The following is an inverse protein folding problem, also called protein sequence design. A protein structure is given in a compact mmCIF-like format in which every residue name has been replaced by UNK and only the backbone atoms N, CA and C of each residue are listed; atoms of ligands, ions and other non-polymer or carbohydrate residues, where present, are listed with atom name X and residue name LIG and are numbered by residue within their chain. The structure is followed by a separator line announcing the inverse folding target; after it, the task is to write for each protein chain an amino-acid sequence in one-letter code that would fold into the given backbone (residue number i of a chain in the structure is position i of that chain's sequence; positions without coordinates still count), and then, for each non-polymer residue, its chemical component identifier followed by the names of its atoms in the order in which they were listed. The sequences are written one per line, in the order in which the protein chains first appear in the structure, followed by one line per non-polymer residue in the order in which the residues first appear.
data_IF_919928276082
#
_entry.id   IF_919928276082
#
_cell.length_a   1.000
_cell.length_b   1.000
_cell.length_c   1.000
_cell.angle_alpha   90.00
_cell.angle_beta   90.00
_cell.angle_gamma   90.00
#
_symmetry.space_group_name_H-M   'P 1'
#
loop_
_entity.id
_entity.type
_entity.pdbx_description
1 polymer ?
#
# COMPACT_ATOMS: atom_id res chain seq x y z
N UNK A 1 11.66 -2.11 -86.35
CA UNK A 1 11.01 -1.29 -85.06
C UNK A 1 10.64 -1.63 -84.06
N UNK A 2 11.14 -1.62 -82.60
CA UNK A 2 11.93 -1.72 -81.59
C UNK A 2 12.26 -2.84 -81.05
N UNK A 3 13.29 -2.69 -80.99
CA UNK A 3 14.13 -3.99 -79.93
C UNK A 3 14.33 -3.17 -79.14
N UNK A 4 14.40 -2.29 -77.86
CA UNK A 4 15.01 -1.44 -76.61
C UNK A 4 14.46 -1.27 -75.48
N UNK A 5 13.53 -2.04 -74.90
CA UNK A 5 12.61 -1.49 -73.57
C UNK A 5 12.29 -2.84 -73.01
N UNK A 6 13.29 -3.90 -73.05
CA UNK A 6 13.00 -5.10 -72.43
C UNK A 6 14.07 -5.13 -71.51
N UNK A 7 15.54 -4.44 -71.19
CA UNK A 7 16.03 -4.77 -70.51
C UNK A 7 16.68 -3.87 -69.29
N UNK A 8 15.06 -2.73 -69.30
CA UNK A 8 15.41 -1.57 -68.07
C UNK A 8 14.45 -2.14 -67.06
N UNK A 9 13.47 -3.03 -67.14
CA UNK A 9 12.47 -3.59 -66.23
C UNK A 9 13.04 -4.25 -65.44
N UNK A 10 14.37 -5.60 -66.00
CA UNK A 10 14.78 -6.61 -64.73
C UNK A 10 15.82 -5.98 -64.20
N UNK A 11 16.82 -4.80 -64.58
CA UNK A 11 18.17 -4.21 -63.58
C UNK A 11 16.98 -3.44 -62.56
N UNK A 12 15.43 -3.12 -62.81
CA UNK A 12 15.26 -2.39 -61.52
C UNK A 12 14.28 -3.25 -60.57
N UNK A 13 14.26 -4.07 -61.45
CA UNK A 13 13.35 -5.21 -60.22
C UNK A 13 14.40 -6.37 -59.71
N UNK A 14 15.75 -6.29 -59.99
CA UNK A 14 16.91 -7.15 -58.99
C UNK A 14 17.33 -5.93 -58.17
N UNK A 15 17.00 -4.61 -58.14
CA UNK A 15 17.69 -3.35 -57.30
C UNK A 15 16.51 -3.65 -56.04
N UNK A 16 15.34 -3.69 -56.58
CA UNK A 16 13.95 -3.55 -55.83
C UNK A 16 13.96 -4.59 -55.35
N UNK A 17 14.41 -5.91 -55.37
CA UNK A 17 14.48 -7.10 -54.65
C UNK A 17 15.47 -6.87 -53.42
N UNK A 18 16.38 -6.49 -53.98
CA UNK A 18 17.61 -6.26 -53.25
C UNK A 18 17.94 -5.47 -51.78
N UNK A 19 16.97 -4.06 -52.02
CA UNK A 19 16.79 -3.05 -51.07
C UNK A 19 15.41 -3.62 -50.10
N UNK A 20 14.23 -4.84 -50.33
CA UNK A 20 13.67 -5.36 -49.75
C UNK A 20 14.05 -6.19 -48.97
N UNK A 21 15.16 -7.11 -49.40
CA UNK A 21 15.55 -7.76 -48.49
C UNK A 21 16.59 -7.46 -47.31
N UNK A 22 17.14 -6.27 -47.72
CA UNK A 22 17.65 -5.75 -46.97
C UNK A 22 16.67 -4.65 -45.65
N UNK A 23 15.54 -4.29 -46.07
CA UNK A 23 14.63 -3.97 -45.26
C UNK A 23 13.75 -5.13 -44.19
N UNK A 24 13.94 -6.18 -44.66
CA UNK A 24 13.04 -7.48 -44.04
C UNK A 24 14.24 -8.13 -42.84
N UNK A 25 15.53 -7.56 -42.58
CA UNK A 25 16.51 -8.49 -42.04
C UNK A 25 16.42 -6.99 -40.96
N UNK A 26 15.66 -7.36 -40.07
CA UNK A 26 15.42 -6.61 -38.80
C UNK A 26 16.90 -5.34 -38.55
N UNK A 27 16.66 -4.05 -38.31
CA UNK A 27 18.12 -2.80 -38.58
C UNK A 27 19.03 -3.41 -37.70
N UNK A 28 19.58 -4.27 -37.92
CA UNK A 28 21.19 -4.45 -37.53
C UNK A 28 21.87 -3.07 -38.20
N UNK A 29 21.68 -2.16 -36.97
CA UNK A 29 22.83 -0.99 -36.29
C UNK A 29 23.76 -1.04 -35.56
N UNK A 30 24.39 -2.61 -36.15
CA UNK A 30 25.90 -2.52 -35.55
C UNK A 30 26.84 -2.65 -36.19
N UNK A 31 28.23 -1.44 -36.26
CA UNK A 31 28.64 -0.88 -36.95
C UNK A 31 29.57 -2.63 -37.67
N UNK A 32 29.22 -2.81 -39.15
CA UNK A 32 30.07 -3.75 -40.06
C UNK A 32 31.37 -2.92 -39.83
N UNK A 33 32.57 -3.39 -39.16
CA UNK A 33 34.00 -3.00 -39.68
C UNK A 33 34.15 -3.79 -40.77
N UNK A 34 34.12 -3.40 -42.32
CA UNK A 34 35.02 -4.10 -43.38
C UNK A 34 36.48 -4.34 -43.13
N UNK A 35 36.98 -5.54 -42.44
CA UNK A 35 38.30 -6.15 -42.11
C UNK A 35 38.47 -7.05 -43.12
N UNK A 36 39.15 -6.48 -44.37
CA UNK A 36 39.47 -8.02 -45.14
C UNK A 36 39.59 -9.37 -45.11
N UNK A 37 38.63 -9.99 -45.98
CA UNK A 37 38.04 -10.87 -46.26
C UNK A 37 39.61 -11.54 -46.28
N UNK A 38 40.19 -12.23 -45.30
CA UNK A 38 41.32 -13.79 -45.30
C UNK A 38 40.37 -14.62 -44.69
N UNK A 39 40.18 -16.14 -46.08
CA UNK A 39 39.38 -17.14 -46.17
C UNK A 39 39.74 -17.72 -44.53
N UNK A 40 38.88 -17.56 -43.51
CA UNK A 40 38.58 -18.18 -42.09
C UNK A 40 37.05 -17.46 -41.51
N UNK A 41 36.04 -18.07 -41.92
CA UNK A 41 34.93 -17.82 -41.42
C UNK A 41 34.54 -16.37 -41.25
N UNK A 42 33.76 -16.04 -41.59
CA UNK A 42 32.99 -14.66 -41.24
C UNK A 42 32.66 -15.22 -39.66
N UNK A 43 32.91 -14.68 -38.47
CA UNK A 43 32.29 -15.16 -37.14
C UNK A 43 31.22 -13.16 -37.18
N UNK A 44 30.32 -13.57 -37.73
CA UNK A 44 29.31 -12.21 -37.33
C UNK A 44 29.16 -12.62 -35.57
N UNK A 45 30.02 -11.77 -34.59
CA UNK A 45 29.63 -12.01 -33.45
C UNK A 45 28.36 -11.05 -33.09
N UNK A 46 27.17 -11.82 -32.76
CA UNK A 46 26.20 -10.72 -32.15
C UNK A 46 26.68 -9.58 -31.40
N UNK A 47 25.82 -8.22 -31.52
CA UNK A 47 26.75 -7.59 -30.96
C UNK A 47 25.98 -7.32 -29.57
N UNK A 48 27.25 -6.61 -28.70
CA UNK A 48 27.47 -6.68 -27.46
C UNK A 48 26.02 -5.98 -26.93
N UNK A 49 25.47 -6.23 -25.15
CA UNK A 49 24.68 -5.15 -24.92
C UNK A 49 25.08 -4.06 -24.45
N UNK A 50 24.66 -2.94 -24.89
CA UNK A 50 25.20 -1.60 -24.27
C UNK A 50 24.32 -0.76 -23.56
N UNK A 51 23.57 -1.50 -23.08
CA UNK A 51 22.71 -0.80 -22.21
C UNK A 51 22.38 -1.14 -21.02
N UNK A 52 22.62 -0.65 -20.18
CA UNK A 52 22.22 -0.57 -18.07
C UNK A 52 20.98 -0.57 -18.06
N UNK A 53 20.50 -1.71 -17.13
CA UNK A 53 19.25 -1.68 -16.73
C UNK A 53 18.38 0.04 -16.38
N UNK A 54 16.94 -0.18 -16.46
CA UNK A 54 16.42 0.86 -15.80
C UNK A 54 15.61 0.53 -14.85
N UNK A 55 15.05 1.25 -13.56
CA UNK A 55 13.81 0.90 -13.04
C UNK A 55 12.90 1.97 -13.14
N UNK A 56 11.50 1.32 -13.43
CA UNK A 56 10.28 1.74 -13.83
C UNK A 56 9.89 1.98 -12.76
N UNK A 57 9.58 1.52 -11.25
CA UNK A 57 8.96 1.83 -9.76
C UNK A 57 9.79 1.52 -9.27
N UNK A 58 9.81 2.23 -7.90
CA UNK A 58 10.27 1.36 -6.42
C UNK A 58 9.89 1.98 -5.25
N UNK A 59 9.70 1.34 -4.41
CA UNK A 59 8.86 1.80 -3.34
C UNK A 59 9.95 1.54 -1.61
N UNK A 60 9.88 1.63 -0.90
CA UNK A 60 10.38 1.19 0.13
C UNK A 60 8.96 0.74 1.27
N UNK A 61 8.25 0.03 1.76
CA UNK A 61 7.40 -0.26 2.66
C UNK A 61 7.78 -0.91 3.71
N UNK A 62 6.91 -0.95 5.32
CA UNK A 62 7.24 -1.77 6.01
C UNK A 62 7.13 -3.22 5.74
N UNK A 63 7.73 -3.73 7.17
CA UNK A 63 7.46 -5.18 6.82
C UNK A 63 6.18 -6.27 7.66
N UNK A 64 5.14 -5.29 8.04
CA UNK A 64 4.08 -5.66 8.28
C UNK A 64 2.78 -4.71 7.94
N UNK A 65 1.90 -4.80 7.24
CA UNK A 65 0.74 -4.10 6.77
C UNK A 65 1.50 -4.00 4.94
N UNK A 66 0.60 -3.77 4.29
CA UNK A 66 0.06 -3.31 3.11
C UNK A 66 0.67 -2.13 2.31
N UNK A 67 0.75 -0.95 3.38
CA UNK A 67 0.92 0.54 3.02
C UNK A 67 2.63 0.48 2.50
N UNK A 68 2.62 1.08 1.60
CA UNK A 68 4.31 1.71 0.99
C UNK A 68 4.38 3.08 0.68
N UNK A 69 5.28 3.68 1.10
CA UNK A 69 5.91 4.55 1.09
C UNK A 69 5.94 5.42 2.21
N UNK A 70 5.82 4.93 3.79
CA UNK A 70 6.55 5.73 4.76
C UNK A 70 6.90 4.71 5.63
N UNK A 71 7.53 5.14 6.07
CA UNK A 71 8.51 4.09 7.54
C UNK A 71 8.62 5.35 8.82
N UNK A 72 9.34 4.26 10.27
CA UNK A 72 9.09 4.97 11.28
C UNK A 72 11.07 5.01 11.73
N UNK A 73 11.42 5.71 12.77
CA UNK A 73 12.49 4.83 13.03
C UNK A 73 12.54 4.32 13.76
N UNK A 74 13.74 3.50 13.88
CA UNK A 74 13.75 1.61 14.33
C UNK A 74 12.41 0.77 13.77
N UNK A 75 11.51 1.00 12.84
CA UNK A 75 10.48 -0.04 12.25
C UNK A 75 11.71 -0.41 10.71
N UNK A 76 10.89 -1.75 10.91
CA UNK A 76 11.36 -2.73 9.65
C UNK A 76 11.17 -2.55 8.31
N UNK A 77 11.33 -2.08 7.33
CA UNK A 77 11.44 -2.55 6.05
C UNK A 77 11.74 -3.19 4.91
N UNK A 78 11.13 -3.21 3.65
CA UNK A 78 12.25 -3.62 2.39
C UNK A 78 12.03 -2.08 1.87
N UNK A 79 12.98 -2.47 0.91
CA UNK A 79 13.33 -2.12 -0.67
C UNK A 79 12.49 -3.07 -1.61
N UNK A 80 11.99 -2.09 -2.52
CA UNK A 80 11.35 -2.70 -3.93
C UNK A 80 11.42 -1.97 -5.15
N UNK A 81 11.54 -3.14 -6.33
CA UNK A 81 11.68 -2.05 -7.28
C UNK A 81 11.40 -3.27 -8.36
N UNK A 82 10.94 -2.39 -9.89
CA UNK A 82 10.39 -3.20 -10.42
C UNK A 82 11.88 -2.84 -11.79
N UNK A 83 13.01 -3.87 -12.00
CA UNK A 83 13.78 -3.34 -12.76
C UNK A 83 13.76 -4.33 -14.03
N UNK A 84 14.28 -3.30 -15.07
CA UNK A 84 14.27 -4.08 -16.77
C UNK A 84 15.46 -3.67 -17.04
N UNK A 85 15.60 -4.88 -18.38
CA UNK A 85 16.51 -4.71 -19.25
C UNK A 85 16.47 -4.50 -20.81
N UNK A 86 16.69 -3.09 -21.22
CA UNK A 86 16.01 -3.00 -22.34
C UNK A 86 17.19 -2.96 -23.73
N UNK A 87 18.30 -3.83 -23.59
CA UNK A 87 19.15 -3.83 -24.60
C UNK A 87 18.79 -4.79 -26.16
N UNK A 88 19.18 -4.15 -27.11
CA UNK A 88 19.13 -4.83 -28.10
C UNK A 88 19.83 -5.52 -28.53
N UNK A 89 20.93 -6.82 -28.55
CA UNK A 89 20.41 -7.85 -27.46
C UNK A 89 20.56 -7.38 -26.06
N UNK A 90 19.56 -7.40 -25.28
CA UNK A 90 19.19 -7.34 -24.06
C UNK A 90 20.02 -8.77 -23.21
N UNK A 91 21.08 -8.20 -22.33
CA UNK A 91 21.81 -9.47 -21.86
C UNK A 91 21.25 -9.65 -20.48
N UNK A 92 20.30 -9.25 -19.69
CA UNK A 92 19.34 -9.77 -18.46
C UNK A 92 19.80 -8.81 -17.40
N UNK A 93 18.88 -8.80 -16.39
CA UNK A 93 19.52 -8.05 -15.14
C UNK A 93 20.79 -8.89 -14.20
N UNK A 94 21.76 -9.02 -13.70
CA UNK A 94 22.67 -9.26 -13.14
C UNK A 94 22.05 -9.16 -11.34
N UNK A 95 22.43 -7.73 -11.25
CA UNK A 95 22.64 -7.22 -9.97
C UNK A 95 21.49 -5.94 -9.93
N UNK A 96 20.91 -5.83 -8.49
CA UNK A 96 20.26 -5.00 -8.44
C UNK A 96 20.61 -4.22 -6.99
N UNK A 97 20.91 -3.32 -6.48
CA UNK A 97 21.35 -3.19 -5.18
C UNK A 97 20.94 -1.38 -4.62
N UNK A 98 20.33 -1.52 -3.58
CA UNK A 98 20.30 -0.24 -3.08
C UNK A 98 21.00 0.61 -2.24
N UNK A 99 21.18 2.06 -2.06
CA UNK A 99 21.83 2.81 -0.86
C UNK A 99 20.91 3.47 -0.33
N UNK A 100 20.77 2.98 0.92
CA UNK A 100 19.49 2.83 1.94
C UNK A 100 20.40 4.06 3.26
N UNK A 101 21.64 4.40 3.21
CA UNK A 101 22.34 4.90 4.29
C UNK A 101 21.72 5.85 4.63
N UNK A 102 21.23 6.82 4.13
CA UNK A 102 19.90 7.72 5.22
C UNK A 102 18.92 7.15 5.87
N UNK A 103 18.64 5.82 5.62
CA UNK A 103 18.06 5.56 6.67
C UNK A 103 18.72 4.57 7.72
N UNK A 104 19.83 3.68 7.13
CA UNK A 104 20.06 2.54 8.06
C UNK A 104 21.42 3.32 7.70
N UNK A 105 22.34 3.22 9.20
CA UNK A 105 23.65 3.56 8.51
C UNK A 105 24.34 2.47 8.18
N UNK A 106 25.26 3.02 7.18
CA UNK A 106 26.33 1.48 6.32
C UNK A 106 25.63 0.79 5.61
N UNK A 107 24.24 1.04 5.05
CA UNK A 107 23.60 0.33 4.31
C UNK A 107 23.99 1.09 2.63
N UNK A 108 24.88 0.82 2.32
CA UNK A 108 24.96 1.73 0.95
C UNK A 108 25.05 0.63 -0.42
N UNK A 109 25.26 -0.47 -0.07
CA UNK A 109 25.05 -1.61 -1.21
C UNK A 109 24.05 -2.73 -0.66
N UNK A 110 23.06 -2.95 -0.69
CA UNK A 110 21.68 -3.75 -0.08
C UNK A 110 21.11 -4.07 -1.25
N UNK A 111 21.63 -5.63 -1.27
CA UNK A 111 21.11 -6.32 -2.48
C UNK A 111 19.60 -6.90 -2.70
N UNK A 112 18.43 -6.72 -3.67
CA UNK A 112 17.65 -6.95 -4.07
C UNK A 112 17.64 -8.39 -5.01
N UNK A 113 16.44 -9.02 -3.89
CA UNK A 113 16.94 -10.57 -5.01
C UNK A 113 15.80 -10.76 -5.88
N UNK A 114 15.63 -11.44 -6.88
CA UNK A 114 14.10 -11.54 -7.82
C UNK A 114 13.57 -12.06 -7.18
N UNK A 115 12.34 -12.10 -7.53
CA UNK A 115 10.92 -12.48 -7.07
C UNK A 115 9.48 -11.72 -7.79
N UNK A 116 8.47 -12.33 -7.10
CA UNK A 116 7.65 -12.02 -7.48
C UNK A 116 6.33 -10.66 -5.83
N UNK A 117 6.65 -9.42 -5.87
CA UNK A 117 6.10 -9.33 -4.87
C UNK A 117 5.09 -8.25 -5.02
N UNK A 118 4.36 -7.92 -3.85
CA UNK A 118 3.02 -6.69 -4.07
C UNK A 118 3.10 -5.77 -2.65
N UNK A 119 2.80 -4.59 -3.09
CA UNK A 119 2.83 -3.47 -2.07
C UNK A 119 1.88 -2.66 -2.50
N UNK A 120 0.66 -2.16 -2.47
CA UNK A 120 -0.56 -1.40 -2.74
C UNK A 120 -1.32 -1.83 -3.74
N UNK A 121 -1.20 -3.39 -3.61
CA UNK A 121 -1.79 -3.44 -5.52
C UNK A 121 -0.59 -3.72 -6.36
N UNK A 122 0.64 -2.96 -6.23
CA UNK A 122 1.64 -2.80 -7.30
C UNK A 122 2.64 -3.94 -7.69
N UNK A 123 2.96 -5.10 -8.35
CA UNK A 123 3.79 -5.93 -8.24
C UNK A 123 5.11 -5.36 -8.50
N UNK A 124 6.09 -5.54 -7.52
CA UNK A 124 7.17 -5.88 -8.41
C UNK A 124 8.31 -7.06 -8.35
N UNK A 125 9.58 -7.04 -9.05
CA UNK A 125 10.32 -8.55 -9.53
C UNK A 125 11.74 -8.05 -8.63
N UNK A 126 11.86 -7.23 -8.02
CA UNK A 126 13.02 -6.80 -6.67
C UNK A 126 12.36 -6.82 -5.41
N UNK A 127 13.45 -7.52 -4.59
CA UNK A 127 13.11 -6.69 -2.82
C UNK A 127 14.42 -7.05 -2.40
N UNK A 128 14.53 -6.31 -1.06
CA UNK A 128 15.77 -6.42 -0.07
C UNK A 128 15.84 -7.36 0.76
N UNK A 129 16.45 -8.27 1.58
CA UNK A 129 15.85 -8.24 2.74
C UNK A 129 15.63 -7.56 3.58
N UNK A 130 14.78 -7.61 4.88
CA UNK A 130 14.25 -6.83 5.39
C UNK A 130 15.81 -6.21 5.97
N UNK A 131 15.40 -4.91 6.58
CA UNK A 131 16.12 -3.76 7.34
C UNK A 131 15.35 -3.23 8.53
N UNK A 132 16.59 -2.37 9.37
CA UNK A 132 15.65 -1.74 10.42
C UNK A 132 16.16 -0.02 9.96
N UNK A 133 15.36 0.97 9.58
CA UNK A 133 15.50 2.10 10.09
C UNK A 133 16.58 2.52 11.50
N UNK A 134 17.00 3.39 11.17
CA UNK A 134 17.37 4.12 12.37
C UNK A 134 16.94 4.50 13.47
N UNK A 135 17.47 4.53 14.77
CA UNK A 135 16.63 5.03 15.94
C UNK A 135 16.68 6.60 15.57
N UNK A 136 17.46 6.99 15.34
CA UNK A 136 18.19 7.97 15.33
C UNK A 136 16.97 9.18 14.15
N UNK A 137 16.18 8.31 12.77
CA UNK A 137 15.92 8.84 11.94
C UNK A 137 14.82 9.68 11.78
N UNK A 138 15.01 11.21 11.38
CA UNK A 138 14.17 11.91 12.03
C UNK A 138 14.10 12.83 10.09
N UNK A 139 13.18 14.18 10.16
CA UNK A 139 13.00 14.42 8.56
C UNK A 139 11.34 13.93 8.54
N UNK A 140 11.26 14.83 7.12
CA UNK A 140 9.84 14.31 6.48
C UNK A 140 10.18 13.03 5.54
N UNK A 141 10.98 13.17 5.27
CA UNK A 141 11.40 12.06 4.10
C UNK A 141 12.84 12.15 4.04
N UNK A 142 13.30 10.41 3.53
CA UNK A 142 14.84 9.91 3.47
C UNK A 142 14.86 9.79 2.32
N UNK A 143 15.86 10.11 1.64
CA UNK A 143 16.17 9.64 0.19
C UNK A 143 17.21 7.97 0.26
N UNK A 144 17.21 7.78 -0.82
CA UNK A 144 18.09 6.28 -1.78
C UNK A 144 18.17 6.39 -3.25
N UNK A 145 18.94 5.64 -3.03
CA UNK A 145 19.28 5.44 -4.94
C UNK A 145 19.43 3.57 -5.04
N UNK A 146 19.61 3.36 -6.43
CA UNK A 146 19.25 1.95 -7.09
C UNK A 146 20.60 1.79 -8.06
N UNK A 147 21.50 1.39 -7.82
CA UNK A 147 22.11 0.87 -9.09
C UNK A 147 21.98 -0.79 -9.38
N UNK A 148 22.23 -0.50 -10.54
CA UNK A 148 21.62 -1.74 -11.55
C UNK A 148 22.68 -2.33 -12.39
N UNK A 149 22.95 -3.66 -12.77
CA UNK A 149 23.87 -3.67 -13.18
C UNK A 149 23.18 -4.89 -13.78
N UNK A 150 23.89 -5.25 -15.52
CA UNK A 150 23.85 -5.99 -16.36
C UNK A 150 24.74 -7.59 -16.56
N UNK A 151 24.25 -8.83 -16.63
CA UNK A 151 25.02 -9.61 -17.09
C UNK A 151 26.32 -9.17 -18.41
N UNK A 152 26.02 -7.92 -18.97
CA UNK A 152 27.56 -7.55 -19.78
C UNK A 152 28.30 -6.71 -19.20
N UNK A 153 27.76 -6.69 -18.06
CA UNK A 153 28.30 -5.32 -17.16
C UNK A 153 28.04 -4.14 -17.55
N UNK A 154 27.23 -3.53 -17.93
CA UNK A 154 26.67 -2.29 -17.97
C UNK A 154 25.95 -1.93 -16.89
N UNK A 155 26.26 -0.59 -15.63
CA UNK A 155 25.96 -0.44 -14.50
C UNK A 155 25.17 1.52 -15.03
N UNK A 156 24.38 0.85 -14.01
CA UNK A 156 23.60 2.71 -13.79
C UNK A 156 22.98 2.59 -12.53
N UNK A 157 23.36 3.91 -11.89
CA UNK A 157 23.43 4.28 -10.68
C UNK A 157 21.62 5.46 -11.00
N UNK A 158 20.68 5.23 -10.15
CA UNK A 158 19.67 5.97 -10.49
C UNK A 158 19.05 6.28 -8.95
N UNK A 159 18.75 8.42 -9.01
CA UNK A 159 18.40 8.92 -7.76
C UNK A 159 17.17 9.70 -7.81
N UNK A 160 16.85 10.51 -6.69
CA UNK A 160 15.66 11.36 -6.75
C UNK A 160 14.50 10.20 -6.13
N UNK A 161 14.57 9.33 -5.11
CA UNK A 161 13.92 8.73 -4.77
C UNK A 161 14.23 8.58 -3.36
N UNK A 162 12.84 8.49 -2.85
CA UNK A 162 12.40 9.07 -1.03
C UNK A 162 11.38 8.17 -0.40
N UNK A 163 11.27 8.16 0.50
CA UNK A 163 10.67 7.14 1.62
C UNK A 163 9.95 8.28 2.67
N UNK A 164 8.79 8.52 3.07
CA UNK A 164 8.09 9.42 4.03
C UNK A 164 8.82 9.11 5.10
N UNK A 165 9.15 9.87 6.29
CA UNK A 165 9.54 9.41 7.75
C UNK A 165 8.44 10.01 8.69
N UNK A 166 7.52 8.69 9.05
CA UNK A 166 6.72 9.31 10.28
C UNK A 166 7.12 8.71 11.59
N UNK A 167 7.30 9.47 12.52
CA UNK A 167 7.77 9.04 13.85
C UNK A 167 5.93 9.62 14.68
N UNK A 168 5.51 10.19 14.15
CA UNK A 168 3.87 10.70 14.99
C UNK A 168 3.31 9.58 15.35
N UNK A 169 2.63 10.00 17.04
CA UNK A 169 2.18 8.41 17.41
C UNK A 169 0.31 8.94 17.28
N UNK A 170 0.05 8.00 16.27
CA UNK A 170 -1.90 8.54 16.31
C UNK A 170 -2.72 8.52 17.69
N UNK A 171 -3.67 9.24 17.97
CA UNK A 171 -4.24 9.28 19.06
C UNK A 171 -5.57 9.85 18.98
N UNK A 172 -6.47 8.86 19.56
CA UNK A 172 -7.99 9.69 19.91
C UNK A 172 -7.72 10.92 19.50
N UNK A 173 -9.01 11.23 18.40
CA UNK A 173 -8.86 12.54 18.21
C UNK A 173 -10.51 13.03 18.76
N UNK A 174 -11.13 11.95 18.77
CA UNK A 174 -12.95 12.48 18.73
C UNK A 174 -13.83 10.99 18.50
N UNK A 175 -14.35 10.60 18.94
CA UNK A 175 -16.05 9.84 18.90
C UNK A 175 -16.83 10.36 18.95
N UNK A 176 -17.71 10.17 17.78
CA UNK A 176 -19.54 10.76 17.82
C UNK A 176 -20.15 9.73 17.22
N UNK A 177 -22.02 9.76 17.78
CA UNK A 177 -22.74 9.16 17.19
C UNK A 177 -23.42 10.07 16.13
N UNK A 178 -24.59 9.45 15.24
CA UNK A 178 -25.53 9.84 14.65
C UNK A 178 -26.66 9.52 14.24
N UNK A 179 -27.67 9.52 14.83
CA UNK A 179 -28.94 9.58 14.37
C UNK A 179 -29.68 9.50 13.17
N UNK A 180 -29.52 7.98 12.67
CA UNK A 180 -29.91 7.59 10.89
C UNK A 180 -31.63 6.75 11.18
N UNK A 181 -31.67 6.35 12.82
CA UNK A 181 -32.82 5.30 12.93
C UNK A 181 -33.81 6.39 13.44
N UNK A 182 -35.15 5.35 13.78
CA UNK A 182 -36.32 6.50 14.09
C UNK A 182 -36.49 7.08 15.40
N UNK A 183 -35.47 6.49 16.30
CA UNK A 183 -35.55 7.64 17.54
C UNK A 183 -34.45 8.25 18.06
N UNK A 184 -34.27 9.17 18.31
CA UNK A 184 -33.30 9.96 19.23
C UNK A 184 -32.80 9.48 20.49
N UNK A 185 -31.90 9.16 20.49
CA UNK A 185 -31.00 8.84 21.86
C UNK A 185 -31.46 7.07 22.05
N UNK A 186 -31.96 6.76 21.19
CA UNK A 186 -31.66 5.00 20.94
C UNK A 186 -31.01 4.33 19.77
N UNK A 187 -30.17 3.68 20.45
CA UNK A 187 -29.52 3.04 19.64
C UNK A 187 -29.87 1.96 18.44
N UNK A 188 -30.53 2.52 16.98
CA UNK A 188 -31.02 1.58 16.34
C UNK A 188 -30.52 1.53 14.88
N UNK A 189 -31.74 0.51 14.04
CA UNK A 189 -30.97 -0.10 12.66
C UNK A 189 -30.25 1.58 12.03
N UNK A 190 -29.07 1.59 11.57
CA UNK A 190 -28.72 2.82 10.31
C UNK A 190 -27.98 3.78 11.11
N UNK A 191 -27.87 4.02 12.29
CA UNK A 191 -27.13 4.76 13.70
C UNK A 191 -25.79 4.62 13.02
N UNK A 192 -25.08 5.61 12.95
CA UNK A 192 -23.80 5.37 12.75
C UNK A 192 -22.97 6.14 14.44
N UNK A 193 -21.49 5.29 14.29
CA UNK A 193 -20.44 5.81 15.03
C UNK A 193 -19.56 6.04 14.40
N UNK A 194 -18.63 7.22 14.52
CA UNK A 194 -17.75 7.95 14.00
C UNK A 194 -16.35 7.54 14.94
N UNK A 195 -15.27 7.18 14.69
CA UNK A 195 -14.44 7.16 15.19
C UNK A 195 -13.47 7.97 14.86
N UNK A 196 -12.77 9.15 14.94
CA UNK A 196 -11.56 9.90 14.61
C UNK A 196 -10.49 9.88 14.91
N UNK A 197 -9.17 9.52 14.38
CA UNK A 197 -8.52 9.53 14.45
C UNK A 197 -7.41 10.83 14.21
N UNK A 198 -6.55 10.66 15.20
CA UNK A 198 -4.95 12.23 14.68
C UNK A 198 -4.73 12.27 13.40
N UNK A 199 -4.93 11.14 12.87
CA UNK A 199 -3.66 10.59 11.42
C UNK A 199 -4.38 9.27 11.06
N UNK A 200 -4.48 8.92 9.93
CA UNK A 200 -5.11 7.85 9.18
C UNK A 200 -4.71 6.77 9.75
N UNK A 201 -5.12 5.52 10.11
CA UNK A 201 -4.64 4.16 10.71
C UNK A 201 -4.66 3.13 9.50
N UNK A 202 -3.63 2.01 9.77
CA UNK A 202 -3.49 1.59 8.56
C UNK A 202 -4.18 0.43 9.39
N UNK A 203 -5.08 -0.27 8.10
CA UNK A 203 -6.76 -0.86 7.82
C UNK A 203 -6.34 -2.32 8.20
N UNK A 204 -5.05 -2.80 7.67
CA UNK A 204 -4.78 -4.00 8.21
C UNK A 204 -3.97 -4.17 9.88
N UNK A 205 -4.34 -3.02 10.21
CA UNK A 205 -3.99 -3.24 11.58
C UNK A 205 -4.95 -3.21 12.89
N UNK A 206 -6.67 -2.96 11.96
CA UNK A 206 -7.69 -3.26 12.79
C UNK A 206 -8.01 -4.58 12.18
N UNK A 207 -7.91 -4.95 10.83
CA UNK A 207 -8.16 -6.62 10.48
C UNK A 207 -7.31 -6.96 9.88
N UNK A 208 -6.79 -7.91 9.51
CA UNK A 208 -5.99 -8.33 8.97
C UNK A 208 -6.30 -8.63 7.60
N UNK A 209 -4.77 -7.94 6.45
CA UNK A 209 -5.88 -7.77 4.87
C UNK A 209 -7.06 -6.89 4.78
N UNK A 210 -7.63 -6.29 5.26
CA UNK A 210 -8.36 -5.05 4.64
C UNK A 210 -8.02 -3.98 4.53
N UNK A 211 -8.16 -3.50 3.66
CA UNK A 211 -7.64 -1.99 2.95
C UNK A 211 -8.62 -0.98 3.29
N UNK A 212 -9.91 -0.93 3.94
CA UNK A 212 -10.33 -0.04 4.30
C UNK A 212 -11.68 0.23 3.81
N UNK A 213 -12.24 -0.17 2.63
CA UNK A 213 -13.29 -0.82 2.27
C UNK A 213 -14.26 -1.38 3.18
N UNK A 214 -15.64 -1.40 2.95
CA UNK A 214 -17.05 -1.64 3.72
C UNK A 214 -16.94 -3.02 4.11
N UNK A 215 -16.94 -3.42 5.06
CA UNK A 215 -16.52 -4.39 5.93
C UNK A 215 -17.72 -5.02 6.78
N UNK A 216 -18.50 -6.07 6.81
CA UNK A 216 -19.50 -6.40 7.60
C UNK A 216 -18.82 -6.53 9.09
N UNK A 217 -19.14 -6.11 10.30
CA UNK A 217 -19.31 -6.31 11.51
C UNK A 217 -20.07 -6.78 12.25
N UNK A 218 -19.99 -6.58 13.76
CA UNK A 218 -20.92 -7.19 14.57
C UNK A 218 -20.45 -5.74 15.75
N UNK A 219 -21.77 -5.18 16.26
CA UNK A 219 -21.46 -4.19 17.38
C UNK A 219 -22.11 -4.71 18.88
N UNK A 220 -21.68 -4.83 19.54
CA UNK A 220 -22.15 -4.77 20.61
C UNK A 220 -22.66 -3.62 21.86
N UNK A 221 -23.80 -3.48 22.50
CA UNK A 221 -23.83 -2.53 23.57
C UNK A 221 -23.82 -3.63 24.82
N UNK A 222 -23.20 -3.51 25.15
CA UNK A 222 -23.11 -3.76 26.72
C UNK A 222 -23.39 -3.12 28.27
N UNK A 223 -24.78 -3.51 28.77
CA UNK A 223 -24.76 -3.28 30.12
C UNK A 223 -23.98 -3.46 30.85
N UNK A 224 -23.47 -2.36 31.67
CA UNK A 224 -22.58 -2.05 32.36
C UNK A 224 -22.72 -1.33 33.39
N UNK A 225 -23.10 -1.20 34.81
CA UNK A 225 -23.28 -0.62 36.61
C UNK A 225 -22.36 0.42 36.33
N UNK A 226 -21.19 0.87 35.57
CA UNK A 226 -20.70 1.88 35.63
C UNK A 226 -21.08 2.99 34.53
N UNK A 227 -21.65 2.47 33.44
CA UNK A 227 -21.92 3.03 32.37
C UNK A 227 -21.88 2.17 30.63
N UNK A 228 -23.01 2.07 29.97
CA UNK A 228 -22.72 1.08 28.98
C UNK A 228 -21.76 1.62 28.20
N UNK A 229 -21.75 0.56 27.20
CA UNK A 229 -20.76 0.28 26.54
C UNK A 229 -20.70 0.32 25.38
N UNK A 230 -20.05 0.34 24.21
CA UNK A 230 -20.05 -0.03 22.62
C UNK A 230 -18.57 -0.83 22.68
N UNK A 231 -18.47 -2.09 21.71
CA UNK A 231 -17.24 -2.84 21.18
C UNK A 231 -17.78 -3.38 19.72
N UNK A 232 -16.64 -3.22 19.01
CA UNK A 232 -16.63 -3.87 18.15
C UNK A 232 -16.36 -5.39 17.36
N UNK A 233 -17.27 -6.38 16.61
CA UNK A 233 -16.34 -7.60 16.64
C UNK A 233 -16.79 -8.08 15.48
N UNK A 234 -15.72 -8.76 15.10
CA UNK A 234 -15.86 -9.65 13.52
C UNK A 234 -17.41 -10.03 12.93
N UNK A 235 -17.66 -10.43 11.74
CA UNK A 235 -18.88 -10.76 11.25
C UNK A 235 -19.47 -12.04 12.25
N UNK A 236 -18.62 -12.75 12.54
CA UNK A 236 -18.58 -13.47 13.48
C UNK A 236 -19.35 -13.59 14.92
N UNK A 237 -19.56 -12.15 15.22
CA UNK A 237 -19.46 -12.22 16.85
C UNK A 237 -18.32 -12.38 17.79
N UNK A 238 -17.09 -13.35 17.51
CA UNK A 238 -16.07 -14.34 17.83
C UNK A 238 -14.64 -13.61 18.57
N UNK A 239 -14.56 -12.48 17.30
CA UNK A 239 -13.10 -11.90 17.65
C UNK A 239 -13.70 -10.56 18.02
N UNK A 240 -13.21 -9.84 19.05
CA UNK A 240 -12.98 -8.23 19.26
C UNK A 240 -12.24 -7.51 18.76
N UNK A 241 -12.69 -6.28 17.47
CA UNK A 241 -12.34 -5.73 17.08
C UNK A 241 -10.82 -4.55 17.94
N UNK A 242 -9.68 -4.06 17.26
CA UNK A 242 -8.93 -3.97 18.31
C UNK A 242 -9.15 -2.31 18.18
N UNK A 243 -10.59 -1.71 18.41
CA UNK A 243 -10.93 -0.22 18.48
C UNK A 243 -10.97 0.42 19.87
N UNK A 244 -11.10 -0.73 20.70
CA UNK A 244 -10.91 -0.20 21.90
C UNK A 244 -12.35 -0.51 22.38
N UNK A 245 -12.95 0.51 23.44
CA UNK A 245 -14.00 0.73 24.25
C UNK A 245 -15.03 1.93 24.01
N UNK A 246 -15.95 2.28 23.48
CA UNK A 246 -16.47 3.64 23.76
C UNK A 246 -17.13 3.55 25.18
N UNK A 247 -17.71 4.28 26.00
CA UNK A 247 -18.25 4.23 27.33
C UNK A 247 -19.43 5.36 26.78
N UNK A 248 -20.68 5.17 27.02
CA UNK A 248 -21.76 6.22 27.07
C UNK A 248 -22.08 7.36 27.42
N UNK A 249 -21.41 6.97 28.57
CA UNK A 249 -21.37 8.21 29.92
C UNK A 249 -23.03 7.98 30.69
N UNK A 250 -23.43 7.11 30.37
CA UNK A 250 -24.81 6.60 30.60
C UNK A 250 -24.72 4.93 31.19
N UNK A 251 -25.93 4.93 31.74
CA UNK A 251 -26.46 3.57 32.04
C UNK A 251 -27.78 3.21 31.65
N UNK A 252 -28.33 3.93 30.95
CA UNK A 252 -29.67 3.59 30.68
C UNK A 252 -30.07 3.38 29.04
N UNK A 253 -29.16 3.07 28.51
CA UNK A 253 -28.98 3.02 27.10
C UNK A 253 -29.47 1.52 26.51
N UNK A 254 -29.59 0.43 27.40
CA UNK A 254 -30.01 -0.82 27.73
C UNK A 254 -29.96 -1.00 28.34
N UNK A 255 -30.53 -2.65 29.01
CA UNK A 255 -31.23 -3.02 30.16
C UNK A 255 -30.70 -4.67 30.07
N UNK A 256 -29.94 -4.88 28.86
CA UNK A 256 -29.34 -6.14 28.87
C UNK A 256 -28.33 -5.85 27.45
N UNK A 257 -27.52 -6.39 27.89
CA UNK A 257 -26.29 -6.94 26.13
C UNK A 257 -27.37 -6.97 25.20
N UNK A 258 -26.64 -6.42 24.02
CA UNK A 258 -27.92 -6.30 22.67
C UNK A 258 -26.45 -6.53 21.63
N UNK A 259 -26.71 -6.66 20.47
CA UNK A 259 -25.79 -6.92 19.10
C UNK A 259 -26.41 -6.37 17.93
N UNK A 260 -25.79 -5.58 17.50
CA UNK A 260 -26.30 -5.35 16.11
C UNK A 260 -25.59 -5.79 15.14
N UNK A 261 -26.41 -6.14 13.73
CA UNK A 261 -25.89 -7.22 12.91
C UNK A 261 -25.01 -8.14 12.97
N UNK A 262 -25.57 -9.00 14.62
CA UNK A 262 -25.41 -10.52 14.24
C UNK A 262 -26.47 -10.98 13.73
N UNK A 263 -27.73 -11.00 12.99
CA UNK A 263 -28.75 -11.67 12.69
C UNK A 263 -29.54 -10.65 11.79
N UNK A 264 -29.92 -11.01 10.35
CA UNK A 264 -30.66 -9.56 9.64
C UNK A 264 -29.54 -8.98 9.00
N UNK A 265 -29.90 -7.62 8.83
CA UNK A 265 -28.72 -6.91 8.11
C UNK A 265 -27.94 -6.64 8.88
N UNK A 266 -26.85 -6.97 8.53
CA UNK A 266 -25.41 -6.91 8.81
C UNK A 266 -25.15 -5.31 9.69
N UNK A 267 -24.29 -5.29 10.48
CA UNK A 267 -23.47 -3.73 10.45
C UNK A 267 -22.44 -3.34 9.82
N UNK A 268 -21.95 -2.48 9.73
CA UNK A 268 -21.18 -2.44 8.53
C UNK A 268 -19.71 -1.38 8.87
N UNK A 269 -18.63 -1.55 8.44
CA UNK A 269 -17.31 -0.78 9.25
C UNK A 269 -16.53 -0.30 7.94
N UNK A 270 -16.37 0.89 7.40
CA UNK A 270 -15.72 1.41 6.39
C UNK A 270 -14.59 2.74 6.92
N UNK A 271 -13.21 2.68 6.56
CA UNK A 271 -12.43 3.77 6.67
C UNK A 271 -12.36 4.64 5.92
N UNK A 272 -12.49 6.32 5.81
CA UNK A 272 -11.88 7.64 5.14
C UNK A 272 -11.26 8.11 5.57
N UNK A 273 -10.39 8.07 5.44
CA UNK A 273 -9.12 9.04 5.55
C UNK A 273 -9.05 8.17 7.10
N UNK A 274 -8.78 9.95 7.68
CA UNK A 274 -8.56 9.30 9.24
C UNK A 274 -10.17 9.30 10.36
N UNK A 275 -10.80 8.78 9.20
CA UNK A 275 -12.64 8.58 10.15
C UNK A 275 -12.85 7.18 9.64
N UNK A 276 -12.98 6.36 11.10
CA UNK A 276 -13.78 5.11 10.58
C UNK A 276 -15.05 5.04 11.55
N UNK A 277 -16.20 4.66 10.10
CA UNK A 277 -17.64 4.83 10.54
C UNK A 277 -18.04 3.51 10.55
N UNK A 278 -18.93 3.29 11.62
CA UNK A 278 -19.87 2.10 11.72
C UNK A 278 -21.02 2.17 12.08
N UNK A 279 -21.82 1.38 10.85
CA UNK A 279 -23.25 1.75 10.60
C UNK A 279 -24.04 0.63 11.11
N UNK A 280 -24.66 0.69 12.11
CA UNK A 280 -25.35 -0.06 13.34
C UNK A 280 -26.69 -1.05 12.06
N UNK A 281 -26.55 -1.93 12.12
CA UNK A 281 -27.46 -3.12 11.76
C UNK A 281 -28.89 -3.46 12.40
N UNK A 282 -29.33 -4.60 12.34
CA UNK A 282 -30.44 -4.68 12.69
C UNK A 282 -30.00 -5.97 14.61
N UNK A 283 -30.72 -4.82 15.44
CA UNK A 283 -30.48 -5.34 16.53
C UNK A 283 -31.45 -6.33 17.17
N UNK A 284 -30.73 -7.33 17.93
CA UNK A 284 -31.13 -8.28 18.23
C UNK A 284 -32.38 -7.97 19.43
N UNK A 285 -32.27 -6.91 20.10
CA UNK A 285 -33.45 -6.52 20.86
C UNK A 285 -33.75 -5.15 20.98
N UNK A 286 -34.75 -4.33 21.34
CA UNK A 286 -34.77 -2.83 21.04
C UNK A 286 -33.96 -2.32 22.35
N UNK A 287 -33.36 -1.68 21.93
CA UNK A 287 -32.35 -0.62 23.43
C UNK A 287 -33.55 0.12 23.89
N UNK A 288 -33.02 0.78 24.92
CA UNK A 288 -33.78 2.04 25.66
C UNK A 288 -33.61 3.19 25.33
N UNK A 289 -34.07 4.40 25.04
CA UNK A 289 -33.81 5.71 24.97
C UNK A 289 -33.40 5.94 26.31
N UNK A 290 -32.49 7.10 26.00
CA UNK A 290 -31.43 7.99 27.34
C UNK A 290 -32.57 8.70 27.75
N UNK A 291 -32.45 8.78 28.78
CA UNK A 291 -33.59 9.53 29.56
C UNK A 291 -32.93 11.54 29.42
N UNK A 292 -31.61 11.35 29.50
CA UNK A 292 -30.58 12.49 29.43
C UNK A 292 -29.23 12.42 29.00
N UNK A 293 -28.71 13.51 28.25
CA UNK A 293 -27.42 13.95 28.37
C UNK A 293 -26.11 13.41 28.63
N UNK A 294 -25.35 12.38 28.21
CA UNK A 294 -24.21 12.05 28.73
C UNK A 294 -22.70 12.63 27.61
N UNK A 295 -21.92 11.96 27.85
CA UNK A 295 -20.46 12.23 26.85
C UNK A 295 -19.73 10.98 27.02
N UNK A 296 -19.44 10.51 25.65
CA UNK A 296 -18.99 9.60 25.30
C UNK A 296 -17.55 9.33 25.87
N UNK A 297 -17.13 8.38 26.24
CA UNK A 297 -15.71 8.85 26.37
C UNK A 297 -14.62 7.65 25.47
N UNK A 298 -14.05 7.38 24.35
CA UNK A 298 -13.48 6.04 23.52
C UNK A 298 -12.18 5.96 24.43
N UNK A 299 -11.79 4.99 24.64
CA UNK A 299 -10.91 4.57 25.12
C UNK A 299 -9.96 3.47 24.35
N UNK A 300 -8.88 3.59 23.59
CA UNK A 300 -8.19 3.23 22.80
C UNK A 300 -7.54 2.31 23.05
N UNK A 301 -6.94 1.09 22.21
CA UNK A 301 -5.60 0.63 22.35
C UNK A 301 -4.71 0.35 21.62
N UNK A 302 -3.47 0.65 21.82
CA UNK A 302 -2.03 -0.21 21.54
C UNK A 302 -1.83 -0.95 19.93
N UNK A 303 -2.70 -1.49 19.56
CA UNK A 303 -2.36 -2.57 18.47
C UNK A 303 -2.58 -1.90 17.10
N UNK A 304 -3.70 -0.98 17.01
CA UNK A 304 -3.98 -0.30 15.94
C UNK A 304 -2.55 0.87 16.18
N UNK A 305 -2.33 0.96 14.71
CA UNK A 305 -0.93 1.39 14.41
C UNK A 305 -1.89 2.57 12.72
N UNK A 306 -0.57 3.75 12.59
CA UNK A 306 -0.91 4.72 11.85
C UNK A 306 -0.59 3.75 10.48
N UNK A 307 -0.21 4.25 9.48
CA UNK A 307 0.90 3.48 8.04
C UNK A 307 2.22 3.40 8.42
N UNK A 308 3.11 4.19 8.90
CA UNK A 308 3.81 4.16 9.04
C UNK A 308 4.48 2.82 10.36
N UNK A 309 3.55 2.57 11.28
CA UNK A 309 3.52 1.68 12.01
C UNK A 309 3.79 2.21 13.27
N UNK A 310 3.34 3.45 13.72
CA UNK A 310 3.43 3.74 15.27
C UNK A 310 2.54 3.62 15.77
N UNK A 311 2.52 2.68 17.35
CA UNK A 311 1.23 2.17 17.61
C UNK A 311 0.37 3.32 18.68
N UNK A 312 -0.67 3.20 18.07
CA UNK A 312 -1.77 4.19 19.01
C UNK A 312 -1.65 4.39 20.44
N UNK A 313 -1.83 5.69 20.72
CA UNK A 313 -1.64 6.13 22.22
C UNK A 313 -3.18 5.16 23.14
N UNK A 314 -2.88 4.94 23.99
CA UNK A 314 -4.08 4.34 24.76
C UNK A 314 -4.97 5.77 25.48
N UNK A 315 -4.65 7.53 25.20
CA UNK A 315 -5.00 8.08 26.34
C UNK A 315 -6.56 7.89 25.58
N UNK A 316 -7.79 8.06 26.71
CA UNK A 316 -8.83 8.57 26.53
C UNK A 316 -9.57 9.49 25.57
N UNK A 317 -10.13 9.39 25.11
CA UNK A 317 -10.85 10.81 24.52
C UNK A 317 -12.25 11.03 24.88
N UNK A 318 -12.64 11.88 25.48
CA UNK A 318 -14.11 12.40 25.33
C UNK A 318 -14.61 12.97 24.10
N UNK A 319 -15.78 12.57 23.54
CA UNK A 319 -16.07 13.30 22.40
C UNK A 319 -16.24 14.98 22.64
N UNK A 320 -15.70 15.65 21.83
CA UNK A 320 -16.22 17.35 21.24
C UNK A 320 -17.81 17.08 21.41
N UNK A 321 -17.46 18.74 21.67
CA UNK A 321 -19.27 19.27 21.47
C UNK A 321 -19.57 19.26 22.97
N UNK A 322 -20.93 19.46 23.29
CA UNK A 322 -21.50 19.77 24.45
C UNK A 322 -22.15 18.28 24.70
N UNK A 323 -22.12 17.66 25.83
CA UNK A 323 -22.79 16.75 26.42
C UNK A 323 -23.91 16.36 25.68
N UNK A 324 -24.59 15.21 25.02
CA UNK A 324 -25.90 14.76 23.73
C UNK A 324 -26.89 13.53 24.31
N UNK A 325 -27.39 13.54 23.73
CA UNK A 325 -27.70 11.63 23.43
C UNK A 325 -27.61 11.25 22.27
N UNK A 326 -26.55 10.04 22.06
CA UNK A 326 -26.04 9.08 21.94
C UNK A 326 -27.20 8.51 21.09
N UNK A 327 -27.12 8.54 19.57
CA UNK A 327 -28.18 7.83 18.90
C UNK A 327 -28.99 8.63 18.38
#
# INVERSE_FOLDING_TARGET
MSRNHRWSLAAFLALALGLVSLLAAGSVWGAFSSKNATSAGNTITAAADFRAPTASETVIAKTTGGHGGVIKKSGTYYVYANVTDSGKPASGVSTVKANVSPITASQTAVTLSAGTFTVDGVSYNRRSGSLTAASTLTGATAPYTLTMTDVAGNARTESGFSVDVDNTVPTAADVQTANHGAIAGRADIGDKITYTFSEEPEPDSIVNEWDGDELDVVVRLNQVAAADTVTIYNETNKTLLPLGTINLGRTDYTTANLTFGASGTASTMELSGNQLFVTLGTQSAAATTAAATGSMIWTPVATVTDLAGNAMATTARTESGSADKDF
#
